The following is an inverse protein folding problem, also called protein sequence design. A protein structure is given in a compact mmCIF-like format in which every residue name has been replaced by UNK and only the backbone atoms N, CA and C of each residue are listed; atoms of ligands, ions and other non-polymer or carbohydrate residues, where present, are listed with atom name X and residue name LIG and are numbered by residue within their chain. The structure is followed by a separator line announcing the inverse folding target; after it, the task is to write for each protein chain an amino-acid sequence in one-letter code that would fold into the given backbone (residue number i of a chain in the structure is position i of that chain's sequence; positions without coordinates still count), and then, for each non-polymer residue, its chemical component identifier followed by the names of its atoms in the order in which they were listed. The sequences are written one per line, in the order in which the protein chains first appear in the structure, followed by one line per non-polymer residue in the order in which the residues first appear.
data_IF_408706111896
#
_entry.id   IF_408706111896
#
_cell.length_a   1.000
_cell.length_b   1.000
_cell.length_c   1.000
_cell.angle_alpha   90.00
_cell.angle_beta   90.00
_cell.angle_gamma   90.00
#
_symmetry.space_group_name_H-M   'P 1'
#
loop_
_entity.id
_entity.type
_entity.pdbx_description
1 polymer ?
#
# COMPACT_ATOMS: atom_id res chain seq x y z
N UNK A 1 9.49 23.80 -7.18
CA UNK A 1 8.77 23.44 -6.68
C UNK A 1 8.89 23.28 -4.87
N UNK A 2 10.36 23.81 -4.36
CA UNK A 2 9.80 24.16 -3.09
C UNK A 2 9.00 24.83 -2.37
N UNK A 3 9.10 26.10 -2.98
CA UNK A 3 8.37 26.77 -2.73
C UNK A 3 6.55 26.69 -3.00
N UNK A 4 6.71 25.96 -3.67
CA UNK A 4 5.10 25.77 -3.54
C UNK A 4 4.36 24.66 -2.68
N UNK A 5 5.56 24.05 -2.08
CA UNK A 5 5.47 23.26 -0.83
C UNK A 5 5.60 23.87 0.14
N UNK A 6 6.17 25.03 0.37
CA UNK A 6 6.61 25.58 1.54
C UNK A 6 5.08 26.41 2.00
N UNK A 7 4.67 27.23 0.77
CA UNK A 7 3.66 27.61 0.54
C UNK A 7 1.99 26.88 1.00
N UNK A 8 2.08 25.77 0.67
CA UNK A 8 1.21 24.91 0.95
C UNK A 8 0.77 24.35 2.29
N UNK A 9 2.05 24.03 2.45
CA UNK A 9 2.46 23.87 4.35
C UNK A 9 2.11 25.06 5.38
N UNK A 10 2.70 26.17 4.93
CA UNK A 10 1.79 27.19 5.44
C UNK A 10 0.44 27.59 5.28
N UNK A 11 0.26 27.48 4.90
CA UNK A 11 -1.51 27.36 4.16
C UNK A 11 -2.24 26.69 4.99
N UNK A 12 -1.36 25.39 5.29
CA UNK A 12 -2.26 24.15 6.37
C UNK A 12 -1.94 24.25 7.36
N UNK A 13 -0.68 24.81 8.12
CA UNK A 13 -0.95 25.47 9.55
C UNK A 13 -1.47 26.43 9.90
N UNK A 14 -2.09 27.47 8.96
CA UNK A 14 -2.67 28.56 9.01
C UNK A 14 -4.24 27.94 9.32
N UNK A 15 -4.46 27.18 8.23
CA UNK A 15 -5.83 27.15 8.31
C UNK A 15 -6.29 25.37 9.13
N UNK A 16 -5.60 24.62 9.79
CA UNK A 16 -5.79 23.69 10.30
C UNK A 16 -5.07 23.53 11.79
N UNK A 17 -4.85 25.09 11.96
CA UNK A 17 -4.56 25.39 13.70
C UNK A 17 -5.10 24.61 14.46
N UNK A 18 -5.31 23.24 15.00
CA UNK A 18 -6.40 23.40 16.13
C UNK A 18 -6.22 24.19 17.34
N UNK A 19 -7.07 24.83 17.76
CA UNK A 19 -7.32 25.26 18.83
C UNK A 19 -7.61 24.26 19.86
N UNK A 20 -6.63 24.18 20.88
CA UNK A 20 -6.67 23.43 21.48
C UNK A 20 -8.05 23.06 22.62
N UNK A 21 -8.59 22.41 22.28
CA UNK A 21 -9.97 22.19 23.35
C UNK A 21 -9.41 21.97 24.63
N UNK A 22 -9.58 22.77 25.67
CA UNK A 22 -9.33 22.34 27.09
C UNK A 22 -9.51 21.29 27.58
N UNK A 23 -8.25 20.83 27.85
CA UNK A 23 -7.32 19.34 27.76
C UNK A 23 -8.54 18.80 28.51
N UNK A 24 -8.99 17.45 27.69
CA UNK A 24 -10.13 17.04 28.09
C UNK A 24 -9.33 16.15 29.80
N UNK A 25 -10.15 15.86 30.56
CA UNK A 25 -10.28 15.63 31.94
C UNK A 25 -9.67 14.32 31.85
N UNK A 26 -7.86 14.20 32.35
CA UNK A 26 -7.03 13.04 32.00
C UNK A 26 -7.58 11.95 31.91
N UNK A 27 -8.08 11.56 31.31
CA UNK A 27 -9.05 10.27 30.39
C UNK A 27 -7.86 9.29 31.20
N UNK A 28 -7.91 8.98 32.54
CA UNK A 28 -6.75 7.93 33.18
C UNK A 28 -6.99 6.91 32.20
N UNK A 29 -5.98 6.26 31.59
CA UNK A 29 -5.32 5.19 30.85
C UNK A 29 -5.58 4.47 32.12
N UNK A 30 -6.70 3.75 32.61
CA UNK A 30 -6.45 3.38 33.72
C UNK A 30 -5.48 2.07 33.04
N UNK A 31 -5.15 1.05 34.04
CA UNK A 31 -3.51 0.33 33.79
C UNK A 31 -4.32 -0.68 33.23
N UNK A 32 -5.32 -0.97 32.21
CA UNK A 32 -5.87 -1.98 31.45
C UNK A 32 -4.64 -2.63 30.44
N UNK A 33 -4.07 -3.67 30.84
CA UNK A 33 -3.48 -4.50 29.96
C UNK A 33 -3.45 -3.85 28.57
N UNK A 34 -1.84 -3.20 28.14
CA UNK A 34 -1.41 -3.18 26.98
C UNK A 34 -1.14 -4.53 26.49
N UNK A 35 -2.14 -4.58 25.33
CA UNK A 35 -2.26 -6.33 24.60
C UNK A 35 -0.59 -6.48 24.23
N UNK A 36 0.04 -7.18 24.78
CA UNK A 36 1.50 -7.51 24.77
C UNK A 36 1.85 -8.13 23.33
N UNK A 37 2.65 -7.21 23.06
CA UNK A 37 2.98 -7.23 20.79
C UNK A 37 3.23 -8.67 20.77
N UNK A 38 3.20 -9.40 21.18
CA UNK A 38 3.17 -11.18 20.83
C UNK A 38 1.46 -11.55 20.66
N UNK A 39 0.34 -11.18 21.44
CA UNK A 39 -0.64 -11.45 21.48
C UNK A 39 -1.83 -10.23 19.95
N UNK A 40 -1.01 -9.24 19.58
CA UNK A 40 -1.26 -8.26 18.72
C UNK A 40 -0.82 -9.13 17.47
N UNK A 41 0.53 -9.85 17.55
CA UNK A 41 0.83 -11.16 16.23
C UNK A 41 0.05 -12.50 16.16
N UNK A 42 -0.36 -12.64 17.43
CA UNK A 42 -1.22 -13.61 17.59
C UNK A 42 -2.87 -14.01 17.45
N UNK A 43 -2.92 -12.60 16.57
CA UNK A 43 -4.48 -12.42 16.36
C UNK A 43 -4.63 -12.75 15.26
N UNK A 44 -5.31 -13.67 15.00
CA UNK A 44 -5.66 -14.14 13.53
C UNK A 44 -6.18 -12.62 12.18
N UNK A 45 -6.68 -11.38 12.64
CA UNK A 45 -7.15 -10.27 12.60
C UNK A 45 -6.25 -9.58 12.33
N UNK A 46 -5.24 -9.33 13.18
CA UNK A 46 -3.96 -8.74 12.90
C UNK A 46 -2.67 -9.26 11.85
N UNK A 47 -2.75 -10.45 12.28
CA UNK A 47 -1.84 -11.20 10.51
C UNK A 47 -2.14 -11.35 9.21
N UNK A 48 -3.12 -11.33 8.89
CA UNK A 48 -4.09 -10.83 8.20
C UNK A 48 -3.72 -9.57 7.44
N UNK A 49 -4.27 -8.72 8.73
CA UNK A 49 -3.73 -6.87 8.07
C UNK A 49 -2.34 -7.08 7.55
N UNK A 50 -1.73 -7.50 8.59
CA UNK A 50 -0.19 -7.33 8.22
C UNK A 50 0.44 -7.92 7.48
N UNK A 51 0.24 -9.31 7.03
CA UNK A 51 0.74 -9.73 5.85
C UNK A 51 -0.30 -9.35 4.20
N UNK A 52 -1.26 -8.92 4.30
CA UNK A 52 -1.29 -8.02 3.09
C UNK A 52 -0.70 -6.38 3.06
N UNK A 53 -0.52 -5.97 4.25
CA UNK A 53 0.28 -4.87 4.08
C UNK A 53 1.60 -4.98 4.05
N UNK A 54 2.36 -6.03 4.18
CA UNK A 54 3.97 -6.13 3.57
C UNK A 54 3.60 -6.47 2.42
N UNK A 55 2.30 -7.57 1.72
CA UNK A 55 2.33 -7.61 0.25
C UNK A 55 2.06 -6.48 -0.64
N UNK A 56 1.61 -5.80 -0.22
CA UNK A 56 1.04 -3.89 -0.48
C UNK A 56 2.30 -3.32 -0.92
N UNK A 57 3.22 -2.95 0.43
CA UNK A 57 4.17 -2.20 0.77
C UNK A 57 5.46 -3.13 -0.31
N UNK A 58 6.22 -3.91 -0.59
CA UNK A 58 6.76 -4.83 -1.04
C UNK A 58 6.03 -4.93 -2.64
N UNK A 59 5.09 -4.68 -2.96
CA UNK A 59 4.52 -4.31 -4.45
C UNK A 59 4.81 -2.84 -5.00
N UNK A 60 4.56 -1.69 -4.32
CA UNK A 60 4.83 -0.46 -4.24
C UNK A 60 6.43 -0.07 -4.53
N UNK A 61 7.35 -0.78 -3.45
CA UNK A 61 8.65 -0.79 -3.53
C UNK A 61 9.21 -0.84 -4.62
N UNK A 62 8.91 -2.67 -5.16
CA UNK A 62 9.44 -2.88 -6.58
C UNK A 62 8.97 -1.91 -7.62
N UNK A 63 7.71 -1.19 -7.72
CA UNK A 63 7.47 -0.38 -9.05
C UNK A 63 8.39 1.07 -8.78
N UNK A 64 8.65 1.74 -7.38
CA UNK A 64 9.34 2.47 -7.29
C UNK A 64 10.81 2.34 -7.35
N UNK A 65 11.66 0.83 -7.10
CA UNK A 65 12.55 1.21 -6.68
C UNK A 65 13.43 0.47 -7.70
N UNK A 66 12.64 -0.29 -8.64
CA UNK A 66 13.51 -1.38 -9.77
C UNK A 66 12.89 -0.96 -11.43
N UNK A 67 11.67 -0.05 -11.44
CA UNK A 67 10.95 -0.28 -12.61
C UNK A 67 12.21 0.87 -13.29
N UNK A 68 12.75 1.78 -12.58
CA UNK A 68 14.11 2.91 -13.54
C UNK A 68 15.21 1.68 -14.18
N UNK A 69 15.82 0.81 -13.07
CA UNK A 69 16.58 0.09 -13.61
C UNK A 69 16.54 -1.14 -14.73
N UNK A 70 15.23 -1.23 -14.30
CA UNK A 70 14.65 -2.63 -15.24
C UNK A 70 14.35 -2.05 -16.72
N UNK A 71 13.79 -1.08 -16.64
CA UNK A 71 13.43 -0.13 -17.76
C UNK A 71 14.85 0.22 -18.86
N UNK A 72 16.09 0.78 -17.75
CA UNK A 72 17.18 1.32 -18.39
C UNK A 72 17.43 -0.20 -19.43
N UNK A 73 17.84 -1.35 -18.26
CA UNK A 73 18.49 -2.57 -18.35
C UNK A 73 17.76 -3.35 -19.98
N UNK A 74 16.73 -3.21 -19.74
CA UNK A 74 15.53 -4.18 -20.98
C UNK A 74 15.81 -3.48 -22.19
N UNK A 75 15.14 -2.07 -21.92
CA UNK A 75 15.11 -1.77 -23.16
C UNK A 75 16.13 -0.74 -23.68
N UNK A 76 17.52 -0.53 -23.22
CA UNK A 76 18.40 0.51 -23.49
C UNK A 76 17.88 1.70 -23.67
N UNK A 77 17.06 2.06 -22.42
CA UNK A 77 16.62 3.64 -22.98
C UNK A 77 17.96 4.66 -22.25
N UNK A 78 18.18 5.67 -22.53
CA UNK A 78 18.51 7.21 -22.21
C UNK A 78 18.41 7.44 -20.81
N UNK A 79 19.23 7.82 -19.79
CA UNK A 79 18.79 8.14 -18.39
C UNK A 79 17.43 9.26 -17.98
N UNK A 80 17.66 10.13 -19.25
CA UNK A 80 16.87 10.97 -19.12
C UNK A 80 15.62 10.55 -19.57
N UNK A 81 15.73 9.54 -20.54
CA UNK A 81 14.18 9.00 -20.97
C UNK A 81 13.52 8.28 -19.85
N UNK A 82 14.12 6.95 -19.27
CA UNK A 82 14.07 6.16 -18.46
C UNK A 82 13.42 6.70 -17.34
N UNK A 83 14.20 8.21 -16.90
CA UNK A 83 13.91 9.12 -15.77
C UNK A 83 12.56 9.75 -15.72
N UNK A 84 11.90 10.33 -16.82
CA UNK A 84 10.88 10.93 -17.16
C UNK A 84 9.62 9.67 -16.69
N UNK A 85 9.45 8.47 -17.42
CA UNK A 85 9.18 7.08 -17.46
C UNK A 85 8.96 7.19 -16.14
N UNK A 86 9.78 7.18 -15.43
CA UNK A 86 9.97 6.71 -14.03
C UNK A 86 8.78 7.71 -12.75
N UNK A 87 8.52 8.84 -13.19
CA UNK A 87 7.65 9.59 -12.89
C UNK A 87 6.39 9.24 -12.97
N UNK A 88 5.70 8.23 -14.01
CA UNK A 88 4.48 8.45 -14.18
C UNK A 88 3.26 6.91 -13.23
N UNK A 89 4.33 6.37 -11.89
CA UNK A 89 3.81 5.01 -10.87
C UNK A 89 3.48 6.30 -9.76
N UNK A 90 4.22 7.63 -9.96
CA UNK A 90 4.37 8.53 -8.76
C UNK A 90 3.16 9.40 -8.78
N UNK A 91 2.85 9.77 -10.13
CA UNK A 91 1.94 10.60 -10.56
C UNK A 91 0.55 9.84 -10.16
N UNK A 92 0.31 8.73 -11.02
CA UNK A 92 -0.67 7.76 -11.01
C UNK A 92 -1.05 7.48 -9.58
N UNK A 93 -0.26 6.86 -8.44
CA UNK A 93 -0.05 7.08 -7.08
C UNK A 93 -1.00 8.03 -6.43
N UNK A 94 -0.96 9.43 -6.98
CA UNK A 94 -1.49 10.67 -5.88
C UNK A 94 -2.95 9.89 -6.83
N UNK A 95 -3.50 9.59 -7.78
CA UNK A 95 -4.31 9.16 -7.98
C UNK A 95 -5.55 8.16 -8.11
N UNK A 96 -4.42 7.49 -7.49
CA UNK A 96 -5.52 6.30 -6.59
C UNK A 96 -6.36 6.50 -5.40
N UNK A 97 -5.62 7.06 -4.72
CA UNK A 97 -6.19 7.71 -3.03
C UNK A 97 -7.67 8.08 -3.86
N UNK A 98 -7.68 9.19 -5.09
CA UNK A 98 -9.05 9.70 -5.41
C UNK A 98 -10.03 8.83 -5.74
N UNK A 99 -9.05 7.39 -6.36
CA UNK A 99 -10.28 6.81 -7.13
C UNK A 99 -10.69 5.52 -5.91
N UNK A 100 -9.31 5.30 -4.88
CA UNK A 100 -10.11 4.26 -3.85
C UNK A 100 -11.26 5.06 -2.93
N UNK A 101 -10.84 6.69 -2.96
CA UNK A 101 -12.26 7.63 -1.79
C UNK A 101 -13.14 7.46 -2.93
N UNK A 102 -13.39 7.79 -3.70
CA UNK A 102 -14.96 7.79 -4.94
C UNK A 102 -15.43 6.00 -4.84
N UNK A 103 -14.52 5.07 -4.65
CA UNK A 103 -14.82 4.06 -4.92
C UNK A 103 -15.66 3.67 -3.08
N UNK A 104 -14.93 3.52 -2.31
CA UNK A 104 -15.51 3.60 -1.01
C UNK A 104 -16.92 4.69 -0.85
N UNK A 105 -17.05 5.38 -1.02
CA UNK A 105 -17.92 6.71 -0.97
C UNK A 105 -19.15 6.00 -2.15
N UNK A 106 -18.74 5.68 -2.96
CA UNK A 106 -19.96 5.00 -4.00
C UNK A 106 -20.24 3.84 -3.58
N UNK A 107 -19.66 2.89 -2.82
CA UNK A 107 -20.69 1.76 -2.27
C UNK A 107 -20.97 1.62 -0.65
N UNK A 108 -20.21 2.91 0.03
CA UNK A 108 -21.15 3.31 1.18
C UNK A 108 -22.47 3.74 1.13
N UNK A 109 -22.54 4.16 0.21
CA UNK A 109 -23.82 5.06 -0.24
C UNK A 109 -24.79 4.50 -0.67
N UNK A 110 -24.59 2.79 -1.26
CA UNK A 110 -25.22 1.63 -1.72
C UNK A 110 -25.75 0.83 -0.61
N UNK A 111 -26.41 -0.18 -0.77
CA UNK A 111 -26.70 -1.35 0.27
C UNK A 111 -25.49 -2.60 0.44
N UNK A 112 -24.91 -2.04 -0.26
CA UNK A 112 -23.79 -2.66 -0.01
C UNK A 112 -22.33 -2.20 1.18
N UNK A 113 -22.68 -1.63 1.92
CA UNK A 113 -21.89 -0.98 3.06
C UNK A 113 -20.64 -1.64 3.98
N UNK A 114 -21.58 -3.09 3.78
CA UNK A 114 -19.92 -4.01 4.70
C UNK A 114 -18.95 -4.06 3.50
N UNK A 115 -19.20 -4.12 2.37
CA UNK A 115 -18.21 -4.24 0.88
C UNK A 115 -17.63 -3.13 0.80
N UNK A 116 -18.13 -1.59 1.09
CA UNK A 116 -17.39 -0.55 0.51
C UNK A 116 -15.91 -0.44 1.10
N UNK A 117 -15.78 -1.43 2.13
CA UNK A 117 -14.07 -1.19 2.63
C UNK A 117 -13.79 -2.65 2.40
N UNK A 118 -14.22 -3.63 1.61
CA UNK A 118 -13.37 -4.69 1.39
C UNK A 118 -13.06 -4.59 -0.63
N UNK A 119 -13.76 -4.39 -1.37
CA UNK A 119 -13.98 -3.95 -2.73
C UNK A 119 -12.68 -3.30 -2.98
N UNK A 120 -12.71 -2.15 -2.60
CA UNK A 120 -11.33 -1.70 -2.73
C UNK A 120 -10.20 -2.16 -2.60
N UNK A 121 -9.84 -2.89 -1.56
CA UNK A 121 -8.76 -3.44 -1.01
C UNK A 121 -8.60 -4.63 -2.20
N UNK A 122 -9.71 -5.39 -2.20
CA UNK A 122 -9.93 -6.76 -3.34
C UNK A 122 -9.33 -6.34 -4.81
N UNK A 123 -9.90 -4.68 -5.48
CA UNK A 123 -9.43 -4.27 -6.84
C UNK A 123 -8.69 -3.88 -6.60
N UNK A 124 -7.46 -3.68 -5.71
CA UNK A 124 -6.55 -3.15 -5.57
C UNK A 124 -5.14 -4.15 -5.78
N UNK A 125 -5.82 -5.72 -5.15
CA UNK A 125 -4.10 -6.57 -5.03
C UNK A 125 -4.83 -7.53 -6.16
N UNK A 126 -5.94 -7.18 -6.94
CA UNK A 126 -6.32 -7.67 -8.15
C UNK A 126 -5.68 -6.86 -9.56
N UNK A 127 -5.65 -5.67 -9.55
CA UNK A 127 -5.08 -4.97 -10.05
C UNK A 127 -3.49 -4.97 -9.89
N UNK A 128 -2.96 -5.18 -9.18
CA UNK A 128 -1.66 -5.34 -8.41
C UNK A 128 -1.21 -6.43 -9.25
N UNK A 129 -1.51 -7.58 -8.61
CA UNK A 129 -0.96 -8.82 -9.34
C UNK A 129 -0.92 -8.99 -11.10
N UNK A 130 -2.23 -8.27 -11.72
CA UNK A 130 -2.12 -7.86 -13.23
C UNK A 130 -1.71 -7.41 -13.89
N UNK A 131 -1.04 -6.51 -13.19
CA UNK A 131 -0.32 -5.54 -13.50
C UNK A 131 0.91 -5.70 -13.47
N UNK A 132 1.61 -6.24 -12.23
CA UNK A 132 2.92 -7.43 -12.14
C UNK A 132 2.76 -8.35 -13.55
N UNK A 133 2.24 -9.21 -13.61
CA UNK A 133 2.02 -10.08 -14.34
C UNK A 133 2.27 -9.69 -15.96
N UNK A 134 1.62 -8.45 -16.24
CA UNK A 134 1.66 -7.83 -17.34
C UNK A 134 2.62 -7.24 -18.07
N UNK A 135 3.71 -7.01 -17.05
CA UNK A 135 5.38 -6.31 -16.99
C UNK A 135 6.09 -7.57 -17.99
N UNK A 136 5.80 -8.93 -17.48
CA UNK A 136 6.86 -10.25 -18.33
C UNK A 136 6.33 -10.01 -19.44
N UNK A 137 5.23 -9.77 -20.13
CA UNK A 137 4.90 -9.64 -21.67
C UNK A 137 4.75 -8.34 -22.46
N UNK A 138 5.43 -7.58 -21.27
CA UNK A 138 5.31 -5.72 -22.14
C UNK A 138 6.31 -5.87 -23.32
N UNK A 139 6.15 -5.69 -24.81
CA UNK A 139 6.91 -5.56 -25.99
C UNK A 139 7.84 -4.87 -25.89
N UNK A 140 7.08 -3.16 -25.60
CA UNK A 140 7.79 -1.90 -25.77
C UNK A 140 7.88 -1.34 -24.20
N UNK A 141 8.37 0.17 -23.89
CA UNK A 141 8.91 0.45 -22.92
C UNK A 141 7.69 1.45 -22.40
N UNK A 142 6.64 1.83 -22.73
CA UNK A 142 5.53 2.74 -23.02
C UNK A 142 4.31 1.61 -22.21
N UNK A 143 4.56 -0.01 -22.80
CA UNK A 143 3.45 -0.68 -22.29
C UNK A 143 4.12 -0.87 -20.85
N UNK A 144 5.20 -1.50 -20.35
CA UNK A 144 6.17 -2.14 -18.98
C UNK A 144 6.01 -1.04 -18.07
N UNK A 145 5.77 0.76 -18.54
CA UNK A 145 5.66 2.08 -17.62
C UNK A 145 3.99 1.73 -17.07
N UNK A 146 3.40 1.32 -18.12
CA UNK A 146 1.96 1.75 -17.75
C UNK A 146 1.42 0.18 -16.79
N UNK A 147 2.17 -1.05 -17.01
CA UNK A 147 2.58 -1.91 -16.46
C UNK A 147 2.74 -1.86 -15.12
N UNK A 148 3.61 -1.28 -14.87
CA UNK A 148 4.19 -0.73 -13.28
C UNK A 148 3.56 0.21 -12.47
N UNK A 149 2.71 1.45 -13.58
CA UNK A 149 1.82 2.05 -13.04
C UNK A 149 0.36 1.69 -12.17
N UNK A 150 -0.23 0.53 -13.40
CA UNK A 150 -1.12 -0.04 -12.52
C UNK A 150 -0.58 -1.12 -11.68
N UNK A 151 0.15 -1.63 -11.45
CA UNK A 151 0.48 -2.25 -10.14
C UNK A 151 0.58 -1.35 -9.21
N UNK A 152 1.71 -0.23 -9.45
CA UNK A 152 1.54 0.79 -8.05
C UNK A 152 0.30 1.28 -7.36
N UNK A 153 -0.37 1.68 -8.72
CA UNK A 153 -1.55 1.93 -8.84
C UNK A 153 -2.74 1.45 -7.73
N UNK A 154 -3.03 -0.05 -7.61
CA UNK A 154 -3.75 -1.23 -7.29
C UNK A 154 -2.55 -1.40 -5.83
N UNK A 155 -1.40 -1.79 -5.87
CA UNK A 155 -1.25 -1.52 -4.18
C UNK A 155 -1.48 -0.24 -3.53
N UNK A 156 -1.18 1.18 -3.42
CA UNK A 156 -1.58 2.57 -3.29
C UNK A 156 -3.51 1.95 -3.12
N UNK A 157 -4.07 2.00 -3.61
CA UNK A 157 -5.30 1.75 -3.31
C UNK A 157 -5.85 1.04 -1.94
N UNK A 158 -4.69 -0.09 -1.96
CA UNK A 158 -5.21 -1.31 -0.60
C UNK A 158 -4.83 -0.04 0.31
N UNK A 159 -3.98 0.84 0.57
CA UNK A 159 -3.16 1.26 1.90
C UNK A 159 -4.46 1.94 2.91
N UNK A 160 -5.28 2.96 2.29
CA UNK A 160 -6.39 3.59 3.35
C UNK A 160 -7.05 2.04 3.40
N UNK A 161 -7.53 1.28 2.98
CA UNK A 161 -8.66 0.55 3.56
C UNK A 161 -8.00 -0.23 4.96
N UNK A 162 -6.77 -0.75 4.52
CA UNK A 162 -6.04 -1.18 5.43
C UNK A 162 -5.90 -0.13 6.64
N UNK A 163 -5.23 0.90 7.18
CA UNK A 163 -5.55 1.51 8.08
C UNK A 163 -6.34 1.83 8.94
N UNK A 164 -7.96 1.44 7.81
CA UNK A 164 -9.04 2.38 8.47
C UNK A 164 -9.39 0.74 9.12
N UNK A 165 -9.22 -0.48 8.35
CA UNK A 165 -9.02 -1.54 9.25
C UNK A 165 -8.89 -2.14 10.43
N UNK A 166 -7.47 -1.69 10.31
CA UNK A 166 -6.38 -1.54 11.87
C UNK A 166 -6.92 -0.85 12.93
N UNK A 167 -7.93 0.55 12.86
CA UNK A 167 -8.42 1.37 13.70
C UNK A 167 -9.77 0.32 13.67
N UNK A 168 -10.40 -0.14 13.22
CA UNK A 168 -11.70 -0.55 13.33
C UNK A 168 -11.38 -1.55 14.85
N UNK A 169 -10.08 -2.65 14.31
CA UNK A 169 -9.90 -3.96 15.26
C UNK A 169 -8.77 -3.63 16.54
N UNK A 170 -7.76 -2.17 16.16
CA UNK A 170 -7.46 -1.80 17.48
C UNK A 170 -8.06 -1.41 18.81
N UNK A 171 -9.12 -0.98 18.51
CA UNK A 171 -9.74 -0.42 19.66
C UNK A 171 -8.97 0.60 20.31
N UNK A 172 -9.46 0.40 21.58
CA UNK A 172 -7.65 1.59 22.40
C UNK A 172 -6.62 1.20 22.22
N UNK A 173 -5.87 0.04 21.68
CA UNK A 173 -4.42 -0.24 21.40
C UNK A 173 -4.14 0.46 19.94
N UNK A 174 -4.67 1.36 18.82
CA UNK A 174 -4.41 1.52 17.65
C UNK A 174 -3.32 1.48 17.75
N UNK A 175 -2.02 2.61 18.22
CA UNK A 175 -0.88 2.91 18.43
C UNK A 175 -0.24 1.33 18.29
N UNK A 176 -0.02 0.49 19.08
CA UNK A 176 0.97 -0.45 18.79
C UNK A 176 0.55 -1.44 17.67
N UNK A 177 -0.95 -1.78 17.30
CA UNK A 177 -0.92 -2.33 16.17
C UNK A 177 -0.80 -1.47 14.75
N UNK A 178 -0.95 -0.53 14.63
CA UNK A 178 -0.69 0.45 13.82
C UNK A 178 0.98 0.67 13.38
N UNK A 179 2.12 0.59 14.39
CA UNK A 179 2.73 0.58 14.51
C UNK A 179 3.85 -0.56 14.22
N UNK A 180 3.26 -1.72 14.81
CA UNK A 180 3.35 -2.94 14.45
C UNK A 180 3.13 -3.13 12.86
N UNK A 181 2.06 -3.00 12.26
CA UNK A 181 1.84 -2.88 10.69
C UNK A 181 2.65 -2.26 10.01
N UNK A 182 3.06 -1.07 10.35
CA UNK A 182 4.11 0.05 9.89
C UNK A 182 5.72 -0.28 9.23
N UNK A 183 5.95 -1.16 10.79
CA UNK A 183 7.27 -2.03 11.08
C UNK A 183 7.27 -3.24 9.80
N UNK A 184 6.01 -3.86 9.41
CA UNK A 184 6.01 -5.25 8.76
C UNK A 184 6.34 -4.61 7.07
N UNK A 185 5.76 -3.53 6.95
CA UNK A 185 5.37 -2.43 5.99
C UNK A 185 6.81 -2.43 5.80
N UNK A 186 7.41 -1.97 6.12
CA UNK A 186 9.13 -1.14 6.11
C UNK A 186 9.83 -2.59 6.03
N UNK A 187 9.74 -3.64 6.68
CA UNK A 187 10.13 -4.74 6.27
C UNK A 187 9.83 -5.46 5.01
N UNK A 188 8.62 -5.21 4.71
CA UNK A 188 8.55 -5.52 3.40
C UNK A 188 9.31 -4.66 1.93
N UNK A 189 9.05 -3.44 2.14
CA UNK A 189 10.07 -2.68 1.74
C UNK A 189 11.46 -2.90 1.23
N UNK A 190 12.09 -3.37 2.62
CA UNK A 190 13.32 -3.44 3.05
C UNK A 190 13.95 -4.88 2.14
N UNK A 191 12.79 -5.84 2.26
CA UNK A 191 13.01 -7.37 1.11
C UNK A 191 12.82 -7.45 0.17
N UNK A 192 11.65 -6.59 -0.60
CA UNK A 192 12.12 -6.23 -1.99
C UNK A 192 12.69 -5.44 -2.75
N UNK A 193 13.44 -4.41 -1.75
CA UNK A 193 15.06 -4.02 -2.55
C UNK A 193 16.21 -5.25 -2.47
N UNK A 194 16.10 -6.07 -1.62
CA UNK A 194 17.39 -7.26 -1.97
C UNK A 194 16.56 -8.41 -2.44
N UNK A 195 15.19 -8.55 -2.56
CA UNK A 195 14.67 -9.88 -3.33
C UNK A 195 15.23 -9.66 -4.65
N UNK A 196 15.09 -8.41 -5.41
CA UNK A 196 15.49 -8.22 -7.03
C UNK A 196 16.80 -9.07 -7.34
N UNK A 197 17.96 -8.37 -6.50
CA UNK A 197 19.27 -8.81 -6.79
C UNK A 197 19.51 -10.39 -6.80
N UNK A 198 19.58 -10.78 -6.02
CA UNK A 198 19.24 -12.40 -4.90
C UNK A 198 18.36 -13.14 -6.49
N UNK A 199 17.09 -12.65 -6.27
CA UNK A 199 16.16 -13.64 -7.41
C UNK A 199 17.02 -13.11 -9.20
N UNK A 200 17.75 -12.42 -9.50
CA UNK A 200 18.15 -12.48 -10.74
C UNK A 200 19.34 -12.89 -10.76
N UNK A 201 19.96 -12.99 -9.67
CA UNK A 201 21.36 -13.40 -9.78
C UNK A 201 21.05 -15.04 -9.67
N UNK A 202 19.76 -15.62 -9.57
CA UNK A 202 19.74 -17.24 -8.90
C UNK A 202 19.28 -17.56 -10.61
N UNK A 203 17.75 -16.82 -11.11
CA UNK A 203 17.61 -17.07 -11.90
C UNK A 203 17.65 -16.67 -13.57
N UNK A 204 18.51 -16.04 -13.71
CA UNK A 204 18.97 -14.76 -14.51
C UNK A 204 17.88 -13.82 -15.34
N UNK A 205 16.20 -14.14 -14.84
CA UNK A 205 15.44 -13.52 -15.44
C UNK A 205 15.02 -12.64 -14.57
N UNK A 206 14.70 -11.46 -15.06
CA UNK A 206 13.69 -10.47 -14.24
C UNK A 206 12.10 -11.08 -14.00
N UNK A 207 11.85 -11.97 -15.03
CA UNK A 207 10.09 -12.65 -14.55
C UNK A 207 10.11 -13.33 -13.65
N UNK A 208 10.93 -13.84 -12.90
CA UNK A 208 11.03 -15.24 -11.19
C UNK A 208 10.34 -13.71 -10.41
N UNK A 209 11.28 -12.54 -10.65
CA UNK A 209 10.75 -11.54 -9.29
C UNK A 209 9.13 -11.35 -9.81
N UNK A 210 8.89 -10.86 -10.86
CA UNK A 210 7.39 -10.09 -11.26
C UNK A 210 6.57 -11.23 -10.61
N UNK A 211 7.17 -12.57 -10.73
CA UNK A 211 5.89 -13.81 -10.41
C UNK A 211 6.14 -14.13 -8.89
N UNK A 212 6.77 -13.66 -8.41
CA UNK A 212 6.63 -13.56 -6.86
C UNK A 212 6.10 -12.85 -6.09
N UNK A 213 6.66 -11.50 -6.92
CA UNK A 213 5.21 -10.62 -6.43
C UNK A 213 3.68 -10.50 -7.03
N UNK A 214 3.68 -11.13 -7.90
CA UNK A 214 2.28 -11.49 -8.04
C UNK A 214 2.05 -12.35 -7.42
N UNK A 215 2.42 -13.87 -7.01
CA UNK A 215 1.96 -14.91 -5.40
C UNK A 215 1.75 -14.15 -4.88
N UNK A 216 2.10 -13.37 -4.12
CA UNK A 216 2.69 -12.43 -2.99
C UNK A 216 1.49 -11.27 -2.64
N UNK A 217 0.78 -10.89 -4.03
CA UNK A 217 -0.37 -9.82 -4.03
C UNK A 217 -1.99 -11.09 -4.01
N UNK A 218 -1.44 -11.82 -4.97
CA UNK A 218 -2.72 -13.28 -4.40
C UNK A 218 -3.04 -13.57 -3.55
N UNK A 219 -1.48 -13.93 -2.54
CA UNK A 219 -1.85 -13.84 -1.31
C UNK A 219 -2.84 -13.01 0.03
N UNK A 220 -2.13 -11.86 -0.64
CA UNK A 220 -3.26 -10.24 0.11
C UNK A 220 -4.02 -10.45 -0.49
N UNK A 221 -4.72 -10.51 -1.74
CA UNK A 221 -5.91 -10.62 -1.99
C UNK A 221 -7.10 -11.98 -0.87
N UNK A 222 -6.09 -12.82 -0.99
CA UNK A 222 -6.76 -13.98 -0.10
C UNK A 222 -6.79 -13.47 1.25
N UNK A 223 -6.27 -13.14 1.99
CA UNK A 223 -5.69 -12.37 3.12
C UNK A 223 -6.83 -11.47 3.26
N UNK A 224 -7.00 -10.66 2.90
CA UNK A 224 -8.16 -9.60 2.51
C UNK A 224 -9.16 -9.87 2.63
N UNK A 225 -9.61 -10.74 1.77
CA UNK A 225 -11.05 -11.87 1.76
C UNK A 225 -11.59 -12.60 2.63
N UNK A 226 -10.83 -13.00 3.33
CA UNK A 226 -10.16 -13.78 4.80
C UNK A 226 -10.71 -12.74 5.53
N UNK A 227 -10.35 -11.41 5.97
CA UNK A 227 -10.85 -10.36 6.27
C UNK A 227 -12.53 -10.00 6.71
N UNK A 228 -12.89 -10.26 7.65
CA UNK A 228 -14.52 -9.90 7.95
C UNK A 228 -14.42 -8.37 8.45
N UNK A 229 -15.41 -7.65 7.57
CA UNK A 229 -15.63 -6.58 8.20
C UNK A 229 -16.40 -6.57 9.01
N UNK A 230 -16.00 -5.98 10.80
CA UNK A 230 -16.66 -6.19 11.76
C UNK A 230 -18.33 -5.10 11.05
N UNK A 231 -18.67 -5.93 10.75
CA UNK A 231 -20.61 -5.58 11.09
C UNK A 231 -20.78 -5.03 12.51
N UNK A 232 -20.39 -3.65 12.83
CA UNK A 232 -21.31 -2.91 14.11
C UNK A 232 -22.38 -2.90 13.59
N UNK A 233 -23.49 -3.80 13.92
CA UNK A 233 -24.83 -3.65 14.19
C UNK A 233 -25.14 -2.44 15.31
#
# INVERSE_FOLDING_TARGET
MCLLGVAWAAAWLLWFRDHPRPPLPPQTVGGQPTIALNEVFRSRATALAMTQYFASNFTFFICLSWMLPYLKKQYQLGDAEAARLAMAPLLLGSISQWVAGWMVDRLYRSKWRPWSRRIPGMAGFTLAAAGVLAITQASTPGVAVLCFTLAAFGADMTISPSWVYCADIAGKNTGSISGSMNMIGNLGSFVSANAFPYLQGLTGSASAYFVAAAALNLTGLLCWFRMRSLDRG
#
